data_IF_028243611089
#
_entry.id   IF_028243611089
#
_cell.length_a   1.000
_cell.length_b   1.000
_cell.length_c   1.000
_cell.angle_alpha   90.00
_cell.angle_beta   90.00
_cell.angle_gamma   90.00
#
_symmetry.space_group_name_H-M   'P 1'
#
loop_
_entity.id
_entity.type
_entity.pdbx_description
1 polymer ?
#
# COMPACT_ATOMS: atom_id res chain seq x y z
N UNK A 1 -10.72 29.23 -26.12
CA UNK A 1 -10.95 28.44 -27.11
C UNK A 1 -9.95 27.20 -26.30
N UNK A 2 -8.66 27.29 -25.85
CA UNK A 2 -7.96 26.24 -25.47
C UNK A 2 -8.50 25.57 -24.36
N UNK A 3 -9.25 26.23 -23.45
CA UNK A 3 -9.80 25.26 -22.44
C UNK A 3 -11.27 24.05 -22.98
N UNK A 4 -12.43 24.55 -24.19
CA UNK A 4 -13.01 24.42 -24.95
C UNK A 4 -12.81 22.98 -25.25
N UNK A 5 -11.34 23.04 -26.32
CA UNK A 5 -11.01 21.81 -26.95
C UNK A 5 -9.87 21.11 -26.08
N UNK A 6 -9.50 21.55 -24.60
CA UNK A 6 -8.97 20.29 -23.44
C UNK A 6 -10.67 19.83 -23.19
N UNK A 7 -11.56 20.12 -23.25
CA UNK A 7 -12.79 19.30 -22.49
C UNK A 7 -13.01 19.00 -23.49
N UNK A 8 -13.35 19.31 -24.88
CA UNK A 8 -13.55 18.27 -26.61
C UNK A 8 -12.74 17.05 -25.96
N UNK A 9 -11.59 17.15 -26.19
CA UNK A 9 -10.04 16.11 -25.97
C UNK A 9 -10.60 15.40 -24.66
N UNK A 10 -10.99 15.42 -23.93
CA UNK A 10 -11.09 14.99 -22.40
C UNK A 10 -12.70 14.31 -22.73
N UNK A 11 -13.82 14.65 -23.32
CA UNK A 11 -14.46 13.60 -23.87
C UNK A 11 -14.81 13.04 -24.74
N UNK A 12 -13.69 13.00 -26.27
CA UNK A 12 -13.77 12.40 -26.96
C UNK A 12 -12.99 10.92 -26.77
N UNK A 13 -11.92 10.87 -25.66
CA UNK A 13 -11.64 9.65 -24.95
C UNK A 13 -12.75 8.60 -24.42
N UNK A 14 -13.50 9.38 -23.80
CA UNK A 14 -15.06 8.92 -23.15
C UNK A 14 -15.74 8.21 -24.22
N UNK A 15 -16.00 8.08 -25.14
CA UNK A 15 -16.66 7.65 -26.34
C UNK A 15 -16.21 6.38 -26.66
N UNK A 16 -15.20 6.41 -27.09
CA UNK A 16 -14.70 5.41 -27.64
C UNK A 16 -14.49 3.92 -26.62
N UNK A 17 -15.13 4.54 -25.02
CA UNK A 17 -14.94 3.33 -23.58
C UNK A 17 -16.30 1.94 -23.89
N UNK A 18 -17.16 2.75 -25.13
CA UNK A 18 -18.53 2.09 -24.82
C UNK A 18 -18.35 0.92 -25.76
N UNK A 19 -17.40 -0.29 -25.91
CA UNK A 19 -17.82 -1.51 -26.12
C UNK A 19 -18.52 -2.29 -25.24
N UNK A 20 -20.58 -2.16 -25.48
CA UNK A 20 -21.16 -2.66 -24.67
C UNK A 20 -20.27 -4.26 -24.47
N UNK A 21 -20.18 -4.34 -23.51
CA UNK A 21 -20.05 -6.14 -22.92
C UNK A 21 -21.43 -6.21 -22.40
N UNK A 22 -21.60 -7.04 -23.52
CA UNK A 22 -23.73 -7.21 -23.29
C UNK A 22 -23.38 -8.72 -22.47
N UNK A 23 -22.41 -8.71 -21.05
CA UNK A 23 -22.26 -10.16 -20.35
C UNK A 23 -23.29 -9.52 -18.88
N UNK A 24 -24.02 -9.81 -18.67
CA UNK A 24 -25.22 -9.35 -17.57
C UNK A 24 -24.56 -10.17 -16.18
N UNK A 25 -23.31 -10.97 -16.57
CA UNK A 25 -23.15 -11.73 -14.92
C UNK A 25 -22.91 -10.42 -13.98
N UNK A 26 -23.99 -10.73 -12.89
CA UNK A 26 -23.76 -10.33 -11.58
C UNK A 26 -22.33 -10.29 -10.69
N UNK A 27 -22.11 -9.09 -10.45
CA UNK A 27 -20.76 -8.67 -9.52
C UNK A 27 -20.79 -9.56 -8.31
N UNK A 28 -19.49 -10.80 -8.16
CA UNK A 28 -19.51 -11.33 -7.68
C UNK A 28 -18.02 -11.66 -7.05
N UNK A 29 -17.66 -12.43 -5.51
CA UNK A 29 -16.24 -12.14 -5.47
C UNK A 29 -15.93 -13.69 -5.86
N UNK A 30 -14.84 -13.20 -7.56
CA UNK A 30 -14.14 -14.14 -7.95
C UNK A 30 -12.89 -14.69 -7.02
N UNK A 31 -12.32 -15.70 -7.83
CA UNK A 31 -10.76 -16.24 -6.85
C UNK A 31 -9.47 -15.04 -6.68
N UNK A 32 -9.78 -14.18 -8.09
CA UNK A 32 -8.96 -12.91 -8.46
C UNK A 32 -9.44 -12.26 -7.47
N UNK A 33 -10.36 -11.97 -7.39
CA UNK A 33 -11.17 -10.71 -6.38
C UNK A 33 -10.53 -11.21 -4.81
N UNK A 34 -10.26 -12.42 -4.42
CA UNK A 34 -9.74 -12.90 -3.12
C UNK A 34 -8.37 -12.65 -3.19
N UNK A 35 -7.47 -12.99 -4.02
CA UNK A 35 -6.49 -13.01 -4.13
C UNK A 35 -6.16 -11.51 -3.98
N UNK A 36 -6.26 -10.71 -5.21
CA UNK A 36 -6.03 -8.63 -5.06
C UNK A 36 -7.09 -8.38 -3.98
N UNK A 37 -8.03 -8.90 -3.49
CA UNK A 37 -8.39 -8.35 -2.03
C UNK A 37 -7.57 -8.28 -0.55
N UNK A 38 -6.82 -9.59 -0.62
CA UNK A 38 -5.82 -9.68 0.71
C UNK A 38 -4.73 -9.31 0.26
N UNK A 39 -3.74 -9.08 -0.92
CA UNK A 39 -2.75 -8.27 -1.30
C UNK A 39 -3.30 -6.65 -1.13
N UNK A 40 -4.52 -5.99 -1.26
CA UNK A 40 -4.79 -4.11 -0.69
C UNK A 40 -4.99 -4.96 0.67
N UNK A 41 -5.50 -5.88 0.92
CA UNK A 41 -5.52 -5.88 2.91
C UNK A 41 -3.82 -6.50 3.17
N UNK A 42 -2.93 -6.55 2.85
CA UNK A 42 -1.70 -6.88 2.99
C UNK A 42 -0.97 -5.33 3.00
N UNK A 43 -1.38 -4.24 1.94
CA UNK A 43 -0.66 -3.11 1.60
C UNK A 43 -1.66 -2.10 2.69
N UNK A 44 -2.25 -2.12 3.15
CA UNK A 44 -3.49 -1.30 4.29
C UNK A 44 -2.33 -2.11 5.45
N UNK A 45 -2.24 -2.91 5.83
CA UNK A 45 -1.87 -3.49 6.95
C UNK A 45 -0.43 -2.98 7.27
N UNK A 46 0.78 -3.20 6.05
CA UNK A 46 1.99 -2.72 6.08
C UNK A 46 2.36 -0.99 6.42
N UNK A 47 1.19 -0.34 5.91
CA UNK A 47 1.26 0.94 6.19
C UNK A 47 0.40 1.57 7.41
N UNK A 48 -0.48 1.04 8.01
CA UNK A 48 -0.66 0.99 9.38
C UNK A 48 -0.14 0.49 10.51
N UNK A 49 1.19 -0.46 9.93
CA UNK A 49 1.88 -0.85 10.71
C UNK A 49 3.49 0.47 10.78
N UNK A 50 3.84 1.07 9.62
CA UNK A 50 4.66 2.02 9.29
C UNK A 50 3.99 3.26 10.61
N UNK A 51 2.59 3.38 10.28
CA UNK A 51 1.93 4.85 10.99
C UNK A 51 1.99 4.09 12.53
N UNK A 52 1.64 2.84 13.09
CA UNK A 52 2.22 2.82 14.30
C UNK A 52 3.42 2.83 14.85
N UNK A 53 4.60 2.57 13.69
CA UNK A 53 5.97 2.73 14.36
C UNK A 53 6.58 4.12 14.76
N UNK A 54 5.72 5.21 13.46
CA UNK A 54 6.44 6.70 13.44
C UNK A 54 5.49 7.19 14.22
N UNK A 55 4.62 7.01 14.65
CA UNK A 55 3.78 7.71 15.53
C UNK A 55 3.32 7.27 17.10
N UNK A 56 3.48 6.09 16.92
CA UNK A 56 3.24 4.75 18.31
C UNK A 56 4.34 4.34 18.86
N UNK A 57 5.28 4.62 18.83
CA UNK A 57 6.64 4.14 18.51
C UNK A 57 6.34 3.35 20.32
N UNK A 58 6.32 4.26 20.96
CA UNK A 58 6.33 4.02 22.73
C UNK A 58 5.69 3.00 23.00
N UNK A 59 4.43 3.03 22.38
CA UNK A 59 3.69 2.17 22.64
C UNK A 59 3.70 0.71 22.20
N UNK A 60 4.56 0.59 20.99
CA UNK A 60 4.86 -0.72 20.21
C UNK A 60 6.24 -1.56 20.97
N UNK A 61 7.06 -0.44 21.57
CA UNK A 61 8.08 -0.88 22.66
C UNK A 61 7.25 -0.87 23.77
N UNK A 62 6.05 -1.04 24.47
CA UNK A 62 5.46 -1.20 25.49
C UNK A 62 5.52 -2.36 25.26
N UNK A 63 4.30 -3.15 24.61
CA UNK A 63 3.81 -3.90 23.97
C UNK A 63 4.41 -5.33 23.57
N UNK A 64 5.57 -4.70 22.73
CA UNK A 64 6.81 -5.86 22.39
C UNK A 64 8.33 -5.36 23.27
N UNK A 65 8.31 -5.47 24.61
CA UNK A 65 9.49 -5.43 24.81
C UNK A 65 10.73 -6.41 24.29
N UNK A 66 12.03 -5.87 24.19
CA UNK A 66 12.84 -6.69 23.51
C UNK A 66 12.90 -6.75 21.98
N UNK A 67 12.00 -5.94 21.39
CA UNK A 67 12.05 -5.44 19.99
C UNK A 67 13.27 -4.92 19.35
N UNK A 68 14.11 -5.15 18.41
CA UNK A 68 15.15 -4.20 18.02
C UNK A 68 15.04 -2.80 17.31
N UNK A 69 15.15 -1.89 18.42
CA UNK A 69 15.31 -1.00 18.31
C UNK A 69 15.83 -0.04 16.51
N UNK A 70 16.86 -0.86 16.49
CA UNK A 70 17.89 -0.51 15.42
C UNK A 70 17.09 -1.10 13.96
N UNK A 71 16.21 -1.92 14.36
CA UNK A 71 15.66 -2.79 13.30
C UNK A 71 13.39 -1.87 13.39
N UNK A 72 13.15 -1.91 14.44
CA UNK A 72 11.70 -1.38 14.57
C UNK A 72 11.92 0.44 14.93
N UNK A 73 12.45 1.28 15.12
CA UNK A 73 12.78 2.77 15.60
C UNK A 73 13.07 3.39 14.26
N UNK A 74 11.52 4.25 13.92
CA UNK A 74 12.51 4.60 12.55
C UNK A 74 13.57 6.09 13.33
N UNK A 75 13.86 6.55 14.11
CA UNK A 75 14.73 7.56 14.33
C UNK A 75 15.75 6.96 14.47
N UNK A 76 16.33 5.67 14.40
CA UNK A 76 17.46 5.27 14.93
C UNK A 76 17.83 4.08 13.54
N UNK A 77 16.71 3.31 13.47
CA UNK A 77 16.74 2.49 12.13
C UNK A 77 17.37 2.90 11.02
N UNK A 78 16.83 4.44 10.63
CA UNK A 78 17.54 5.29 8.98
C UNK A 78 18.87 4.73 8.79
N UNK A 79 20.21 4.89 9.89
CA UNK A 79 21.43 4.32 9.99
C UNK A 79 21.71 3.31 9.22
N UNK A 80 20.89 2.05 9.72
CA UNK A 80 21.13 0.96 8.74
C UNK A 80 21.46 1.01 7.11
N UNK A 81 20.87 1.49 6.39
CA UNK A 81 21.22 2.01 5.18
C UNK A 81 22.98 2.92 4.83
N UNK A 82 23.73 2.88 6.09
CA UNK A 82 24.69 3.49 5.65
C UNK A 82 25.87 2.98 6.54
N UNK A 83 26.97 2.91 5.93
CA UNK A 83 28.67 2.24 6.56
C UNK A 83 28.64 2.93 7.42
N UNK A 84 29.30 1.95 8.98
CA UNK A 84 29.24 2.63 10.13
C UNK A 84 27.83 3.24 10.35
N UNK A 85 27.20 3.32 10.22
CA UNK A 85 25.90 4.45 10.50
C UNK A 85 25.83 5.70 9.97
N UNK A 86 26.90 5.97 9.26
CA UNK A 86 26.80 7.62 8.92
C UNK A 86 26.47 8.00 7.14
N UNK A 87 25.89 9.26 6.93
CA UNK A 87 25.42 9.06 6.07
C UNK A 87 26.84 9.18 4.55
N UNK A 88 27.86 9.77 5.24
CA UNK A 88 28.95 10.73 4.53
C UNK A 88 30.23 9.29 4.06
N UNK A 89 29.84 8.17 4.62
CA UNK A 89 30.77 7.04 4.62
C UNK A 89 29.92 5.99 3.42
N UNK A 90 28.50 6.86 2.80
CA UNK A 90 28.23 5.74 1.88
C UNK A 90 27.40 4.79 1.96
N UNK A 91 26.94 4.00 1.35
CA UNK A 91 25.59 2.69 1.77
C UNK A 91 27.04 1.52 2.04
N UNK A 92 25.90 1.05 2.99
CA UNK A 92 26.31 0.09 3.81
C UNK A 92 26.36 -1.56 3.38
N UNK A 93 26.07 -1.26 1.87
CA UNK A 93 26.05 -2.74 0.85
C UNK A 93 25.33 -2.01 -0.59
N UNK A 94 25.73 -2.72 -1.50
CA UNK A 94 25.22 -2.52 -2.59
C UNK A 94 23.70 -2.44 -2.97
N UNK A 95 23.25 -0.62 -3.17
CA UNK A 95 21.35 -0.60 -3.33
C UNK A 95 21.02 -0.14 -2.26
N UNK A 96 21.41 -0.34 -0.91
CA UNK A 96 21.19 -0.05 0.77
C UNK A 96 20.71 0.76 0.75
N UNK A 97 21.03 2.67 0.26
CA UNK A 97 20.16 3.60 -0.14
C UNK A 97 19.07 4.00 -1.06
N UNK A 98 18.84 2.92 -1.87
CA UNK A 98 17.63 2.73 -2.97
C UNK A 98 16.73 1.95 -3.01
N UNK A 99 17.24 0.76 -4.14
CA UNK A 99 16.48 -0.47 -4.68
C UNK A 99 16.30 -1.02 -3.14
N UNK A 100 17.43 -1.83 -2.53
CA UNK A 100 17.70 -2.90 -1.49
C UNK A 100 17.36 -2.30 -0.18
N UNK A 101 17.08 -1.24 -0.15
CA UNK A 101 16.77 -0.51 0.82
C UNK A 101 15.92 -1.30 2.06
N UNK A 102 14.51 -1.71 1.36
CA UNK A 102 13.63 -2.78 2.15
C UNK A 102 15.01 -3.93 3.06
N UNK A 103 15.99 -3.74 3.13
CA UNK A 103 16.58 -4.70 3.92
C UNK A 103 17.65 -4.13 5.12
N UNK A 104 17.18 -2.90 5.22
CA UNK A 104 17.96 -2.23 6.00
C UNK A 104 16.72 -1.51 7.20
N UNK A 105 15.30 -1.52 7.13
CA UNK A 105 14.56 -1.14 8.30
C UNK A 105 13.57 -1.74 7.96
N UNK A 106 12.60 -1.72 9.30
CA UNK A 106 10.57 -2.28 9.15
C UNK A 106 10.05 -1.02 8.19
N UNK A 107 10.95 0.02 8.48
CA UNK A 107 10.12 1.08 7.87
C UNK A 107 10.03 0.79 6.34
N UNK A 108 11.21 0.86 6.03
CA UNK A 108 11.37 0.28 4.20
C UNK A 108 10.79 -1.00 3.85
N UNK A 109 10.99 -1.83 4.58
CA UNK A 109 10.20 -3.05 4.19
C UNK A 109 8.88 -2.77 4.13
N UNK A 110 8.20 -2.26 5.18
CA UNK A 110 6.72 -2.03 5.09
C UNK A 110 6.30 -1.16 3.70
N UNK A 111 7.23 -0.38 3.34
CA UNK A 111 6.66 0.69 2.36
C UNK A 111 7.00 -0.52 1.01
N UNK A 112 8.50 -1.43 0.88
CA UNK A 112 8.56 -2.14 -0.12
C UNK A 112 6.84 -2.83 -0.32
N UNK A 113 6.52 -3.70 0.73
CA UNK A 113 5.56 -4.55 1.04
C UNK A 113 4.04 -3.71 0.33
N UNK A 114 4.02 -2.76 0.92
CA UNK A 114 3.09 -1.57 0.72
C UNK A 114 2.86 -1.78 -0.83
N UNK A 115 3.97 -0.88 -1.56
CA UNK A 115 4.03 -0.88 -3.05
C UNK A 115 4.29 -2.26 -3.78
N UNK A 116 4.58 -3.37 -3.26
CA UNK A 116 4.70 -4.14 -3.94
C UNK A 116 3.39 -5.04 -4.25
N UNK A 117 2.87 -4.68 -3.34
CA UNK A 117 1.22 -5.77 -3.08
C UNK A 117 0.19 -5.11 -3.78
N UNK A 118 0.05 -3.51 -3.89
CA UNK A 118 -0.45 -2.91 -4.32
C UNK A 118 -0.67 -3.39 -5.89
N UNK A 119 0.85 -3.10 -6.54
CA UNK A 119 1.47 -3.12 -7.71
C UNK A 119 1.14 -4.85 -8.26
N UNK A 120 1.07 -5.93 -7.49
CA UNK A 120 0.80 -7.03 -7.93
C UNK A 120 -0.75 -6.85 -7.76
N UNK A 121 -1.49 -6.46 -7.58
CA UNK A 121 -2.98 -6.48 -7.17
C UNK A 121 -3.71 -6.02 -8.58
N UNK A 122 -3.02 -4.61 -9.27
CA UNK A 122 -2.96 -3.76 -10.39
C UNK A 122 -2.72 -4.91 -11.44
N UNK A 123 -1.32 -5.40 -11.16
CA UNK A 123 -1.04 -6.30 -12.70
C UNK A 123 -2.51 -7.60 -12.83
N UNK A 124 -2.93 -8.00 -11.74
CA UNK A 124 -3.57 -8.62 -12.04
C UNK A 124 -4.86 -8.85 -12.47
N UNK A 125 -5.42 -7.04 -11.93
CA UNK A 125 -6.33 -6.26 -12.18
C UNK A 125 -6.47 -6.32 -13.57
N UNK A 126 -5.88 -5.44 -14.48
CA UNK A 126 -5.93 -5.35 -15.73
C UNK A 126 -5.97 -6.79 -16.40
N UNK A 127 -5.59 -7.74 -16.48
CA UNK A 127 -5.93 -9.06 -17.11
C UNK A 127 -7.23 -10.00 -17.02
N UNK A 128 -7.97 -8.96 -15.92
CA UNK A 128 -9.57 -9.02 -15.71
C UNK A 128 -10.54 -8.39 -17.17
N UNK A 129 -9.82 -8.16 -17.96
CA UNK A 129 -10.55 -7.58 -19.52
C UNK A 129 -11.66 -6.27 -19.25
N UNK A 130 -12.44 -5.99 -19.64
CA UNK A 130 -13.34 -4.50 -19.53
C UNK A 130 -14.73 -5.17 -18.86
N UNK A 131 -15.14 -4.69 -18.13
CA UNK A 131 -16.51 -4.91 -17.47
C UNK A 131 -17.55 -3.47 -17.05
N UNK A 132 -18.86 -3.57 -17.14
CA UNK A 132 -19.61 -3.18 -16.41
C UNK A 132 -19.44 -1.70 -15.83
N UNK A 133 -19.78 -0.68 -15.77
CA UNK A 133 -19.36 0.34 -14.82
C UNK A 133 -19.09 0.31 -13.38
N UNK A 134 -20.83 -0.11 -13.11
CA UNK A 134 -20.88 -0.58 -11.55
C UNK A 134 -20.28 -1.45 -10.94
N UNK A 135 -19.89 -2.52 -11.91
CA UNK A 135 -18.55 -3.20 -11.06
C UNK A 135 -17.37 -2.63 -10.71
N UNK A 136 -16.99 -1.60 -11.14
CA UNK A 136 -15.61 -0.82 -11.45
C UNK A 136 -16.30 -0.20 -9.56
N UNK A 137 -17.41 0.42 -9.89
CA UNK A 137 -18.06 0.78 -8.69
C UNK A 137 -18.08 0.41 -7.17
N UNK A 138 -18.26 -1.27 -7.01
CA UNK A 138 -18.31 -2.14 -6.63
C UNK A 138 -16.97 -2.70 -5.96
N UNK A 139 -16.11 -2.96 -7.04
CA UNK A 139 -15.02 -3.54 -6.77
C UNK A 139 -13.63 -2.25 -6.29
N UNK A 140 -14.71 -0.72 -5.98
CA UNK A 140 -14.09 0.39 -5.42
C UNK A 140 -14.21 0.32 -4.16
N UNK A 141 -15.44 -0.06 -3.62
CA UNK A 141 -15.95 -0.46 -2.55
C UNK A 141 -14.79 -1.41 -1.79
N UNK A 142 -14.69 -2.53 -2.56
CA UNK A 142 -14.49 -3.48 -1.68
C UNK A 142 -12.89 -3.54 -1.61
N UNK A 143 -12.33 -2.74 -2.71
CA UNK A 143 -10.89 -2.41 -2.25
C UNK A 143 -10.37 -1.72 -1.32
N UNK A 144 -11.25 -0.84 -0.79
CA UNK A 144 -11.18 0.46 -0.03
C UNK A 144 -11.57 -0.06 1.17
N UNK A 145 -12.83 -1.34 1.77
CA UNK A 145 -12.62 -1.72 2.66
C UNK A 145 -11.46 -3.03 2.86
N UNK A 146 -10.97 -3.62 2.01
CA UNK A 146 -9.79 -4.46 2.30
C UNK A 146 -8.49 -3.54 2.74
N UNK A 147 -8.27 -2.06 2.19
CA UNK A 147 -7.59 -1.70 2.87
C UNK A 147 -7.06 -1.21 3.78
N UNK A 148 -8.86 -0.60 4.11
CA UNK A 148 -9.44 0.09 5.83
C UNK A 148 -9.03 -0.88 6.72
N UNK A 149 -9.55 -2.26 6.08
CA UNK A 149 -9.61 -3.15 7.11
C UNK A 149 -8.08 -3.38 7.66
N UNK A 150 -7.16 -3.96 6.81
CA UNK A 150 -5.95 -3.85 6.80
C UNK A 150 -5.21 -3.16 8.04
N UNK A 151 -5.39 -1.78 7.49
CA UNK A 151 -4.77 -0.39 8.31
C UNK A 151 -5.39 -0.70 9.35
N UNK A 152 -6.53 -1.03 10.05
CA UNK A 152 -7.24 -0.86 11.18
C UNK A 152 -6.71 -1.84 12.15
N UNK A 153 -6.40 -3.41 11.30
CA UNK A 153 -5.99 -4.24 12.23
C UNK A 153 -4.62 -3.81 13.13
N UNK A 154 -4.00 -3.02 11.98
CA UNK A 154 -2.34 -2.73 12.89
C UNK A 154 -2.35 -1.54 13.69
N UNK A 155 -3.14 -0.09 13.31
CA UNK A 155 -2.93 1.01 13.60
C UNK A 155 -3.65 1.08 15.26
N UNK A 156 -4.79 0.90 14.72
CA UNK A 156 -5.90 1.22 15.70
C UNK A 156 -5.37 0.10 17.38
N UNK A 157 -4.85 -1.09 16.72
CA UNK A 157 -5.00 -1.22 18.80
C UNK A 157 -3.78 -0.62 19.57
N UNK A 158 -2.58 0.32 18.59
CA UNK A 158 -1.66 1.06 19.07
C UNK A 158 -1.83 2.38 19.58
N UNK A 159 -3.05 2.85 18.48
CA UNK A 159 -3.49 4.39 19.08
C UNK A 159 -4.53 4.35 20.02
N UNK A 160 -5.50 3.36 20.27
CA UNK A 160 -6.31 2.90 21.11
C UNK A 160 -5.75 3.19 22.42
N UNK A 161 -4.65 2.73 22.99
CA UNK A 161 -3.64 2.44 23.45
C UNK A 161 -3.41 3.81 24.32
N UNK A 162 -2.98 5.01 23.41
CA UNK A 162 -2.42 6.10 23.68
C UNK A 162 -3.23 6.80 25.05
N UNK A 163 -4.73 6.66 25.00
CA UNK A 163 -5.74 7.43 25.65
C UNK A 163 -6.08 6.77 27.41
N UNK A 164 -4.88 5.68 27.26
CA UNK A 164 -5.14 4.59 29.06
C UNK A 164 -4.16 4.92 29.53
#
# INVERSE_FOLDING_TARGET
>A
MKLFAATLLFFSLTIQAQERSSDNKKWRLTKNKVWTGGLVFLAGSAKGFNETLQFNYRIFEKTFPGANDQWFDPKKSWRNKYEGGLPDNGPKFFLSTSVLVMFTDQYHLNNFLQRSALISALVIKIGEGKKPFKHYLLDLVYYTACYQAGFSALYYPFTSRNYK
#
